data_IF_321337219780
#
_entry.id   IF_321337219780
#
_cell.length_a   1.000
_cell.length_b   1.000
_cell.length_c   1.000
_cell.angle_alpha   90.00
_cell.angle_beta   90.00
_cell.angle_gamma   90.00
#
_symmetry.space_group_name_H-M   'P 1'
#
loop_
_entity.id
_entity.type
_entity.pdbx_description
1 polymer ?
#
# COMPACT_ATOMS: atom_id res chain seq x y z
N UNK A 1 65.44 7.01 -74.30
CA UNK A 1 64.45 7.33 -74.44
C UNK A 1 63.59 6.86 -73.19
N UNK A 2 62.88 7.56 -72.38
CA UNK A 2 61.63 7.40 -71.58
C UNK A 2 60.42 6.93 -71.77
N UNK A 3 59.78 5.35 -72.17
CA UNK A 3 58.88 5.46 -72.78
C UNK A 3 57.73 6.65 -71.85
N UNK A 4 56.78 6.69 -72.70
CA UNK A 4 55.88 8.26 -72.81
C UNK A 4 54.69 7.27 -72.22
N UNK A 5 54.37 7.69 -70.45
CA UNK A 5 53.19 6.71 -70.40
C UNK A 5 51.90 7.57 -70.84
N UNK A 6 50.87 7.27 -71.72
CA UNK A 6 49.80 8.17 -71.71
C UNK A 6 48.49 8.27 -71.16
N UNK A 7 48.25 9.08 -70.55
CA UNK A 7 47.03 9.11 -69.63
C UNK A 7 45.67 8.54 -70.31
N UNK A 8 44.77 8.04 -69.99
CA UNK A 8 43.61 7.34 -70.79
C UNK A 8 42.60 7.91 -70.00
N UNK A 9 41.95 8.47 -70.24
CA UNK A 9 40.29 8.48 -69.14
C UNK A 9 39.14 7.38 -69.17
N UNK A 10 39.10 6.31 -68.57
CA UNK A 10 37.79 5.36 -68.39
C UNK A 10 37.06 6.37 -68.48
N UNK A 11 35.53 6.11 -69.56
CA UNK A 11 34.37 6.97 -69.61
C UNK A 11 33.81 6.88 -68.11
N UNK A 12 32.78 8.59 -68.68
CA UNK A 12 32.06 8.55 -67.43
C UNK A 12 31.49 7.80 -66.36
N UNK A 13 32.56 8.52 -65.54
CA UNK A 13 32.79 7.21 -63.70
C UNK A 13 31.02 7.56 -62.90
N UNK A 14 30.48 6.14 -63.07
CA UNK A 14 29.04 6.55 -62.40
C UNK A 14 29.69 6.15 -61.16
N UNK A 15 28.65 6.71 -59.63
CA UNK A 15 29.36 6.60 -58.45
C UNK A 15 29.15 4.89 -57.79
N UNK A 16 28.85 4.29 -58.51
CA UNK A 16 29.07 2.29 -58.65
C UNK A 16 30.42 2.24 -59.20
N UNK A 17 30.88 2.84 -59.74
CA UNK A 17 32.41 2.40 -60.42
C UNK A 17 33.36 2.84 -59.54
N UNK A 18 33.16 3.18 -58.56
CA UNK A 18 34.50 4.06 -57.50
C UNK A 18 35.09 2.58 -56.69
N UNK A 19 36.82 2.51 -57.00
CA UNK A 19 36.96 1.62 -56.05
C UNK A 19 37.02 2.07 -54.45
N UNK A 20 36.53 0.96 -53.30
CA UNK A 20 36.73 1.11 -52.19
C UNK A 20 37.94 0.71 -51.86
N UNK A 21 38.98 2.00 -51.24
CA UNK A 21 40.46 1.06 -50.33
C UNK A 21 39.72 1.48 -48.89
N UNK A 22 40.67 0.25 -48.35
CA UNK A 22 40.22 0.23 -46.99
C UNK A 22 41.41 0.53 -46.02
N UNK A 23 41.29 0.75 -44.47
CA UNK A 23 42.17 1.11 -43.74
C UNK A 23 41.55 0.45 -42.50
N UNK A 24 42.09 -0.80 -41.80
CA UNK A 24 41.64 -0.73 -40.56
C UNK A 24 42.57 -0.03 -39.63
N UNK A 25 41.82 0.43 -38.28
CA UNK A 25 42.51 0.71 -37.39
C UNK A 25 43.69 0.31 -36.89
N UNK A 26 43.10 -1.41 -36.29
CA UNK A 26 44.07 -2.54 -36.06
C UNK A 26 45.28 -2.53 -36.90
N UNK A 27 45.80 -2.13 -38.19
CA UNK A 27 46.75 -2.59 -38.66
C UNK A 27 46.07 -3.26 -40.21
N UNK A 28 47.47 -3.88 -40.40
CA UNK A 28 47.06 -5.12 -41.40
C UNK A 28 46.32 -6.12 -41.21
N UNK A 29 45.31 -6.51 -42.18
CA UNK A 29 44.60 -7.61 -41.58
C UNK A 29 45.14 -9.13 -42.32
N UNK A 30 45.37 -10.23 -41.22
CA UNK A 30 45.89 -11.31 -42.33
C UNK A 30 45.60 -12.20 -42.91
N UNK A 31 44.17 -12.35 -42.89
CA UNK A 31 43.14 -12.97 -43.50
C UNK A 31 42.01 -12.02 -43.89
N UNK A 32 42.46 -11.73 -45.27
CA UNK A 32 41.46 -10.43 -45.89
C UNK A 32 40.15 -11.25 -46.57
N UNK A 33 40.77 -12.30 -47.06
CA UNK A 33 40.22 -13.28 -48.01
C UNK A 33 38.71 -13.66 -47.15
N UNK A 34 39.11 -14.08 -46.10
CA UNK A 34 37.90 -14.26 -45.27
C UNK A 34 36.96 -13.06 -44.24
N UNK A 35 37.02 -12.11 -44.80
CA UNK A 35 35.90 -10.70 -44.60
C UNK A 35 35.16 -10.54 -45.34
N UNK A 36 33.41 -10.12 -45.39
CA UNK A 36 32.65 -10.57 -46.16
C UNK A 36 32.50 -8.78 -46.53
N UNK A 37 32.37 -7.89 -47.25
CA UNK A 37 32.25 -6.89 -47.54
C UNK A 37 31.31 -6.38 -47.92
N UNK A 38 30.74 -5.90 -47.35
CA UNK A 38 29.42 -5.06 -47.64
C UNK A 38 29.04 -3.63 -47.99
N UNK A 39 28.83 -3.00 -49.14
CA UNK A 39 28.69 -1.16 -48.86
C UNK A 39 27.39 -0.71 -49.23
N UNK A 40 26.71 -0.06 -48.34
CA UNK A 40 25.52 0.53 -48.32
C UNK A 40 25.73 1.84 -48.61
N UNK A 41 24.47 2.75 -49.20
CA UNK A 41 24.30 3.47 -49.98
C UNK A 41 23.55 3.97 -49.59
N UNK A 42 23.52 5.61 -49.84
CA UNK A 42 21.87 6.37 -48.82
C UNK A 42 21.15 6.71 -49.61
N UNK A 43 19.29 6.06 -49.39
CA UNK A 43 18.63 6.71 -50.64
C UNK A 43 18.02 8.26 -50.86
N UNK A 44 18.61 8.74 -50.02
CA UNK A 44 18.41 10.11 -50.32
C UNK A 44 19.28 10.80 -51.58
N UNK A 45 18.79 10.77 -52.96
CA UNK A 45 19.31 11.37 -54.05
C UNK A 45 19.20 12.95 -54.12
N UNK A 46 18.12 13.09 -53.22
CA UNK A 46 17.84 14.82 -53.72
C UNK A 46 18.68 15.49 -53.32
N UNK A 47 19.30 15.35 -51.81
CA UNK A 47 20.28 16.15 -51.43
C UNK A 47 21.49 15.85 -51.45
N UNK A 48 22.18 16.92 -52.32
CA UNK A 48 23.71 16.93 -52.77
C UNK A 48 24.67 16.64 -51.43
N UNK A 49 24.35 16.72 -50.23
CA UNK A 49 25.41 16.34 -48.81
C UNK A 49 24.73 14.91 -48.46
N UNK A 50 23.82 14.24 -49.17
CA UNK A 50 23.71 13.20 -48.76
C UNK A 50 23.50 11.89 -49.83
N UNK A 51 23.69 12.24 -51.09
CA UNK A 51 24.06 11.53 -52.13
C UNK A 51 25.47 10.58 -52.23
N UNK A 52 26.29 11.26 -51.80
CA UNK A 52 27.39 10.35 -52.24
C UNK A 52 27.72 9.99 -50.55
N UNK A 53 26.87 9.61 -49.56
CA UNK A 53 27.22 9.25 -48.13
C UNK A 53 27.02 7.67 -48.52
N UNK A 54 28.10 6.80 -47.87
CA UNK A 54 28.66 5.04 -47.77
C UNK A 54 28.91 4.79 -46.67
N UNK A 55 28.49 3.75 -46.14
CA UNK A 55 29.06 2.87 -45.19
C UNK A 55 29.51 1.52 -46.01
N UNK A 56 30.80 1.52 -45.37
CA UNK A 56 31.26 0.37 -45.23
C UNK A 56 31.02 -0.66 -44.47
N UNK A 57 30.92 -2.04 -44.39
CA UNK A 57 31.16 -2.67 -43.32
C UNK A 57 32.05 -3.98 -43.30
N UNK A 58 32.86 -4.52 -42.62
CA UNK A 58 33.26 -5.84 -42.86
C UNK A 58 33.09 -6.67 -41.91
N UNK A 59 32.57 -8.00 -42.47
CA UNK A 59 32.58 -8.90 -41.26
C UNK A 59 33.09 -9.78 -41.10
N UNK A 60 33.58 -10.42 -40.17
CA UNK A 60 34.40 -11.12 -39.65
C UNK A 60 33.31 -12.57 -38.55
N UNK A 61 33.85 -13.57 -38.74
CA UNK A 61 33.57 -14.63 -37.56
C UNK A 61 33.07 -14.09 -36.25
N UNK A 62 34.36 -13.22 -35.59
CA UNK A 62 34.43 -12.60 -34.60
C UNK A 62 33.87 -11.49 -34.06
N UNK A 63 34.12 -10.60 -35.29
CA UNK A 63 33.91 -8.81 -34.95
C UNK A 63 33.78 -7.71 -36.45
N UNK A 64 32.68 -7.16 -36.38
CA UNK A 64 32.69 -6.72 -37.08
C UNK A 64 33.14 -5.07 -37.32
N UNK A 65 33.24 -5.13 -38.49
CA UNK A 65 33.91 -3.34 -38.58
C UNK A 65 33.33 -2.73 -39.62
N UNK A 66 32.84 -1.45 -39.21
CA UNK A 66 32.36 -0.03 -39.80
C UNK A 66 33.06 1.43 -39.88
N UNK A 67 33.00 1.59 -40.68
CA UNK A 67 33.79 2.71 -41.65
C UNK A 67 32.81 3.33 -42.19
N UNK A 68 32.48 4.85 -42.25
CA UNK A 68 31.63 5.72 -43.09
C UNK A 68 32.66 6.74 -43.83
N UNK A 69 32.29 7.47 -45.05
CA UNK A 69 32.61 8.71 -45.49
C UNK A 69 32.01 9.77 -45.19
N UNK A 70 31.13 9.84 -44.05
CA UNK A 70 30.83 11.11 -43.33
C UNK A 70 30.37 10.60 -41.95
N UNK A 71 30.17 11.56 -41.07
CA UNK A 71 30.24 11.91 -39.69
C UNK A 71 31.66 12.12 -39.02
N UNK A 72 31.77 12.06 -37.62
CA UNK A 72 32.78 12.85 -36.80
C UNK A 72 33.66 11.33 -36.57
N UNK A 73 33.40 9.82 -37.26
CA UNK A 73 34.52 9.11 -37.40
C UNK A 73 35.13 9.12 -38.65
N UNK A 74 34.86 9.92 -39.81
CA UNK A 74 35.40 10.18 -41.41
C UNK A 74 36.57 10.95 -41.45
N UNK A 75 37.30 10.25 -42.07
CA UNK A 75 38.83 11.10 -42.69
C UNK A 75 38.52 12.23 -42.95
N UNK A 76 39.10 13.35 -42.61
CA UNK A 76 38.34 14.91 -42.91
C UNK A 76 38.85 15.33 -44.03
N UNK A 77 39.82 14.61 -44.48
CA UNK A 77 40.58 14.79 -46.02
C UNK A 77 39.88 14.11 -46.98
N UNK A 78 38.63 13.11 -46.74
CA UNK A 78 37.75 12.74 -48.17
C UNK A 78 37.04 14.25 -48.64
N UNK A 79 37.02 15.27 -48.51
CA UNK A 79 36.73 16.59 -49.10
C UNK A 79 37.24 17.59 -49.90
N UNK A 80 38.80 16.93 -49.28
CA UNK A 80 40.03 17.94 -49.77
C UNK A 80 40.86 17.36 -50.75
N UNK A 81 40.65 16.02 -50.88
CA UNK A 81 41.40 15.09 -51.49
C UNK A 81 40.76 13.64 -52.36
N UNK A 82 41.13 13.77 -53.81
CA UNK A 82 40.60 12.95 -54.26
C UNK A 82 41.58 11.70 -54.40
N UNK A 83 40.88 10.19 -54.33
CA UNK A 83 42.12 9.43 -54.83
C UNK A 83 41.94 8.74 -55.74
N UNK A 84 42.92 8.43 -56.81
CA UNK A 84 42.55 7.29 -58.09
C UNK A 84 43.87 5.79 -57.30
N UNK A 85 43.26 4.98 -58.45
CA UNK A 85 43.98 3.47 -58.10
C UNK A 85 44.71 3.70 -59.94
N UNK A 86 45.67 3.57 -60.08
CA UNK A 86 46.11 3.15 -60.74
C UNK A 86 47.06 1.74 -61.02
N UNK A 87 46.37 1.37 -62.41
CA UNK A 87 46.60 -0.07 -62.83
C UNK A 87 47.69 -0.08 -64.62
N UNK A 88 48.61 0.02 -63.82
CA UNK A 88 49.89 0.31 -65.35
C UNK A 88 50.12 -1.40 -66.02
N UNK A 89 49.63 -1.00 -67.01
CA UNK A 89 50.30 -2.68 -67.97
C UNK A 89 51.83 -2.34 -68.93
N UNK A 90 52.33 -2.62 -67.82
CA UNK A 90 53.80 -2.83 -68.55
C UNK A 90 54.16 -3.19 -69.51
N UNK A 91 53.28 -4.32 -70.30
CA UNK A 91 53.82 -4.49 -72.03
C UNK A 91 52.79 -3.07 -73.16
N UNK A 92 51.70 -2.35 -72.38
CA UNK A 92 51.20 -1.50 -73.44
C UNK A 92 52.07 -0.36 -73.04
N UNK A 93 52.17 0.04 -71.99
CA UNK A 93 52.65 1.20 -71.12
C UNK A 93 51.39 2.17 -70.93
N UNK A 94 50.09 1.45 -70.96
CA UNK A 94 48.99 2.31 -70.41
C UNK A 94 48.25 2.16 -69.06
N UNK A 95 48.19 3.05 -68.59
CA UNK A 95 47.58 3.02 -67.12
C UNK A 95 46.42 3.51 -66.88
N UNK A 96 45.37 2.34 -66.16
CA UNK A 96 44.11 2.97 -66.18
C UNK A 96 44.12 3.23 -64.85
N UNK A 97 43.29 4.08 -64.69
CA UNK A 97 42.86 4.97 -63.56
C UNK A 97 41.49 4.80 -63.34
N UNK A 98 41.74 4.52 -62.42
CA UNK A 98 39.69 4.27 -61.43
C UNK A 98 39.80 5.19 -60.59
N UNK A 99 38.78 6.00 -60.41
CA UNK A 99 38.60 6.77 -58.82
C UNK A 99 37.98 5.77 -57.70
N UNK A 100 38.55 6.44 -57.17
CA UNK A 100 38.77 5.79 -55.14
C UNK A 100 38.29 6.29 -54.16
N UNK A 101 37.66 6.13 -53.16
CA UNK A 101 36.96 6.10 -51.82
C UNK A 101 37.79 5.53 -50.59
N UNK A 102 38.39 6.11 -50.03
CA UNK A 102 39.03 5.31 -48.85
C UNK A 102 37.84 5.73 -47.44
N UNK A 103 38.08 4.45 -47.03
CA UNK A 103 37.31 4.17 -45.49
C UNK A 103 38.46 3.52 -44.75
N UNK A 104 38.25 4.17 -43.56
CA UNK A 104 38.77 4.05 -42.40
C UNK A 104 37.62 2.92 -41.59
N UNK A 105 37.85 1.48 -41.16
CA UNK A 105 37.39 0.82 -40.65
C UNK A 105 37.50 0.86 -38.96
N UNK A 106 36.64 0.54 -38.11
CA UNK A 106 36.66 0.84 -36.80
C UNK A 106 35.91 -0.65 -36.40
N UNK A 107 36.92 -1.69 -35.38
CA UNK A 107 36.24 -2.49 -35.16
C UNK A 107 34.82 -2.22 -34.12
N UNK A 108 33.50 -2.70 -33.76
CA UNK A 108 32.56 -3.15 -33.03
C UNK A 108 32.45 -3.90 -32.39
N UNK A 109 33.57 -3.39 -30.86
CA UNK A 109 33.29 -4.40 -29.62
C UNK A 109 32.05 -4.93 -29.24
N UNK A 110 31.19 -6.14 -29.05
CA UNK A 110 29.93 -6.15 -28.19
C UNK A 110 29.90 -6.04 -27.18
N UNK A 111 29.03 -5.06 -26.72
CA UNK A 111 29.31 -4.55 -25.34
C UNK A 111 29.99 -3.20 -24.78
N UNK A 112 30.76 -2.60 -25.79
CA UNK A 112 31.37 -1.06 -25.68
C UNK A 112 29.98 -0.34 -26.28
N UNK A 113 29.46 0.20 -25.65
CA UNK A 113 28.22 0.75 -26.16
C UNK A 113 29.19 2.39 -26.13
N UNK A 114 30.00 2.37 -27.79
CA UNK A 114 30.38 3.51 -28.01
C UNK A 114 28.94 4.38 -27.61
N UNK A 115 29.20 5.80 -26.31
CA UNK A 115 28.38 6.51 -25.94
C UNK A 115 28.11 7.30 -26.44
N UNK A 116 27.57 7.13 -27.78
CA UNK A 116 27.09 8.09 -29.34
C UNK A 116 26.33 9.50 -28.32
N UNK A 117 27.09 10.27 -27.98
CA UNK A 117 26.75 11.64 -27.53
C UNK A 117 25.51 11.84 -27.19
N UNK A 118 25.13 11.75 -25.76
CA UNK A 118 23.78 11.81 -25.52
C UNK A 118 23.20 12.76 -26.19
N UNK A 119 22.38 12.56 -26.80
CA UNK A 119 21.58 13.82 -27.24
C UNK A 119 21.16 15.21 -26.49
N UNK A 120 21.82 16.18 -26.51
CA UNK A 120 21.10 17.42 -25.52
C UNK A 120 20.77 17.03 -24.28
N UNK A 121 21.51 17.65 -23.58
CA UNK A 121 21.23 17.77 -22.11
C UNK A 121 19.37 18.80 -21.82
N UNK A 122 18.60 18.38 -21.95
CA UNK A 122 17.68 18.62 -21.90
C UNK A 122 16.74 18.36 -20.70
N UNK A 123 17.33 17.74 -19.90
CA UNK A 123 17.13 17.52 -17.99
C UNK A 123 18.07 17.89 -17.54
N UNK A 124 19.04 18.88 -17.52
CA UNK A 124 20.22 19.04 -16.27
C UNK A 124 19.81 20.39 -16.05
N UNK A 125 19.39 20.53 -14.89
CA UNK A 125 19.38 21.80 -14.25
C UNK A 125 20.20 23.03 -14.89
N UNK A 126 20.09 24.18 -14.98
CA UNK A 126 21.13 25.14 -15.26
C UNK A 126 22.06 25.34 -14.08
N UNK A 127 21.90 24.74 -12.72
CA UNK A 127 22.63 24.58 -11.60
C UNK A 127 23.72 22.83 -12.26
N UNK A 128 23.30 21.96 -12.60
CA UNK A 128 24.00 21.25 -12.81
C UNK A 128 24.86 21.15 -14.16
N UNK A 129 24.90 22.20 -14.84
CA UNK A 129 25.57 22.37 -15.83
C UNK A 129 27.00 23.47 -15.32
N UNK A 130 26.33 24.70 -14.60
CA UNK A 130 26.90 25.03 -14.03
C UNK A 130 28.26 24.25 -13.26
N UNK A 131 27.80 23.05 -12.27
CA UNK A 131 28.35 22.29 -11.58
C UNK A 131 29.49 21.25 -12.64
N UNK A 132 28.93 21.22 -13.52
CA UNK A 132 29.88 20.25 -14.79
C UNK A 132 30.64 21.38 -15.36
N UNK A 133 30.54 22.43 -15.42
CA UNK A 133 31.55 23.45 -16.21
C UNK A 133 32.73 23.56 -14.80
N UNK A 134 32.20 23.41 -13.48
CA UNK A 134 33.21 23.97 -12.73
C UNK A 134 34.17 22.70 -12.08
N UNK A 135 33.26 21.34 -12.45
CA UNK A 135 34.28 20.01 -12.35
C UNK A 135 35.56 20.25 -13.33
N UNK A 136 35.07 20.30 -14.87
CA UNK A 136 35.71 20.19 -16.12
C UNK A 136 36.87 21.18 -15.92
N UNK A 137 36.30 22.90 -15.78
CA UNK A 137 37.35 24.40 -15.94
C UNK A 137 37.55 24.86 -14.69
N UNK A 138 36.69 24.79 -13.41
CA UNK A 138 37.19 24.93 -12.32
C UNK A 138 38.24 25.09 -11.73
N UNK A 139 38.89 26.06 -11.02
CA UNK A 139 39.92 25.89 -10.43
C UNK A 139 39.94 25.31 -9.10
N UNK A 140 41.08 24.60 -8.67
CA UNK A 140 40.85 23.44 -7.40
C UNK A 140 40.36 23.57 -6.23
N UNK A 141 40.12 25.58 -5.82
CA UNK A 141 39.15 25.72 -5.02
C UNK A 141 37.89 25.32 -5.26
N UNK A 142 37.38 25.99 -6.18
CA UNK A 142 35.84 25.31 -6.45
C UNK A 142 35.56 24.09 -6.74
N UNK A 143 36.49 23.61 -7.27
CA UNK A 143 36.41 21.71 -7.36
C UNK A 143 36.24 21.42 -5.80
N UNK A 144 36.91 21.79 -4.88
CA UNK A 144 36.94 21.83 -3.49
C UNK A 144 35.80 21.71 -2.97
N UNK A 145 35.20 22.94 -3.19
CA UNK A 145 33.77 23.91 -2.88
C UNK A 145 32.33 23.57 -3.23
N UNK A 146 32.91 22.51 -4.50
CA UNK A 146 31.69 21.70 -5.10
C UNK A 146 31.34 20.44 -4.44
N UNK A 147 32.68 19.41 -4.88
CA UNK A 147 32.87 18.35 -3.51
C UNK A 147 32.26 18.01 -2.30
N UNK A 148 32.85 19.50 -1.79
CA UNK A 148 31.91 19.55 0.02
C UNK A 148 30.49 19.47 0.26
N UNK A 149 29.87 20.48 -0.88
CA UNK A 149 28.58 20.34 -1.46
C UNK A 149 27.61 19.02 -1.66
N UNK A 150 28.66 18.39 -2.72
CA UNK A 150 28.03 17.14 -3.09
C UNK A 150 28.53 16.15 -1.33
N UNK A 151 29.33 16.50 -0.83
CA UNK A 151 29.44 15.28 0.44
C UNK A 151 28.36 15.27 1.51
N UNK A 152 27.62 16.88 1.44
CA UNK A 152 26.98 17.24 2.03
C UNK A 152 25.36 17.14 2.43
N UNK A 153 24.97 16.80 0.51
CA UNK A 153 23.68 16.61 0.37
C UNK A 153 23.78 14.94 0.33
N UNK A 154 24.34 14.47 -0.07
CA UNK A 154 24.42 12.68 0.68
C UNK A 154 24.47 12.79 2.14
N UNK A 155 24.83 13.04 2.86
CA UNK A 155 24.68 13.39 4.37
C UNK A 155 23.29 13.31 4.51
N UNK A 156 22.24 14.41 3.93
CA UNK A 156 21.06 14.67 4.06
C UNK A 156 20.28 13.39 3.57
N UNK A 157 20.34 13.21 2.37
CA UNK A 157 19.73 11.81 1.92
C UNK A 157 19.35 10.57 2.51
N UNK A 158 20.77 10.32 3.44
CA UNK A 158 21.14 9.06 3.97
C UNK A 158 20.40 9.52 5.59
N UNK A 159 20.39 10.55 6.04
CA UNK A 159 20.00 10.82 7.49
C UNK A 159 18.54 10.65 6.81
N UNK A 160 17.34 11.56 6.12
CA UNK A 160 16.03 11.29 5.81
C UNK A 160 15.55 9.70 5.66
N UNK A 161 16.54 8.75 4.79
CA UNK A 161 16.21 7.67 4.35
C UNK A 161 16.19 6.62 6.14
N UNK A 162 16.92 7.02 6.53
CA UNK A 162 17.54 6.56 8.55
C UNK A 162 16.23 6.84 9.14
N UNK A 163 15.79 8.06 9.21
CA UNK A 163 14.65 8.69 9.82
C UNK A 163 13.00 7.96 9.17
N UNK A 164 13.22 8.19 8.01
CA UNK A 164 12.05 7.26 7.36
C UNK A 164 11.78 6.01 7.76
N UNK A 165 12.76 5.65 7.55
CA UNK A 165 12.86 3.61 7.94
C UNK A 165 12.65 3.98 9.47
N UNK A 166 12.91 4.73 10.63
CA UNK A 166 13.07 4.46 11.91
C UNK A 166 11.65 5.43 12.18
N UNK A 167 10.41 6.15 11.68
CA UNK A 167 9.60 6.03 11.65
C UNK A 167 8.45 4.86 11.36
N UNK A 168 8.60 4.65 10.12
CA UNK A 168 7.85 3.09 9.48
C UNK A 168 8.03 2.05 10.71
N UNK A 169 9.50 2.16 11.03
CA UNK A 169 9.18 0.97 12.40
C UNK A 169 8.48 1.60 13.33
N UNK A 170 8.56 2.72 14.14
CA UNK A 170 7.22 2.82 15.11
C UNK A 170 6.52 2.94 14.83
N UNK A 171 5.76 3.16 13.89
CA UNK A 171 4.20 2.99 12.96
C UNK A 171 4.37 1.41 12.61
N UNK A 172 4.52 0.77 12.55
CA UNK A 172 4.82 -0.94 12.39
C UNK A 172 4.34 -1.58 13.92
N UNK A 173 5.78 -1.09 14.96
CA UNK A 173 5.41 -1.71 15.99
C UNK A 173 4.31 -0.97 17.00
N UNK A 174 4.69 0.39 16.97
CA UNK A 174 3.53 1.23 18.28
C UNK A 174 2.13 0.88 17.53
N UNK A 175 2.27 0.97 16.19
CA UNK A 175 0.89 1.00 15.58
C UNK A 175 0.18 -0.71 15.33
N UNK A 176 0.57 -1.17 15.65
CA UNK A 176 0.02 -2.75 15.51
C UNK A 176 -0.30 -3.03 17.87
N UNK A 177 0.46 -2.25 18.25
CA UNK A 177 0.40 -2.39 19.74
C UNK A 177 -1.24 -1.34 19.72
N UNK A 178 -0.86 -0.24 19.54
CA UNK A 178 -1.44 0.58 19.80
C UNK A 178 -3.56 0.15 19.35
N UNK A 179 -3.78 -0.77 17.90
CA UNK A 179 -4.77 -1.25 18.00
C UNK A 179 -5.02 -2.32 18.36
N UNK A 180 -4.17 -3.42 18.50
CA UNK A 180 -4.83 -4.24 19.33
C UNK A 180 -4.77 -3.88 21.34
N UNK A 181 -4.30 -3.39 22.21
CA UNK A 181 -4.92 -2.11 22.76
C UNK A 181 -6.16 -1.47 22.30
N UNK A 182 -6.63 -0.67 21.94
CA UNK A 182 -7.83 0.08 21.46
C UNK A 182 -9.10 -1.30 21.11
N UNK A 183 -8.86 -2.51 20.56
CA UNK A 183 -9.88 -3.27 20.18
C UNK A 183 -9.85 -4.57 21.66
N UNK A 184 -8.60 -4.51 22.35
CA UNK A 184 -8.91 -4.87 23.65
C UNK A 184 -9.89 -4.39 24.45
N UNK A 185 -9.20 -3.27 24.75
CA UNK A 185 -9.82 -2.12 25.56
C UNK A 185 -11.19 -1.77 24.94
N UNK A 186 -11.87 -1.79 23.74
CA UNK A 186 -13.54 -1.69 23.06
C UNK A 186 -13.97 -2.79 22.98
N UNK A 187 -13.47 -3.81 23.61
CA UNK A 187 -14.36 -5.50 23.47
C UNK A 187 -14.21 -5.62 25.04
N UNK A 188 -13.69 -5.28 25.74
CA UNK A 188 -14.01 -5.01 27.36
C UNK A 188 -15.20 -4.20 27.30
N UNK A 189 -14.85 -2.90 27.09
CA UNK A 189 -15.59 -2.08 27.69
C UNK A 189 -17.44 -2.15 26.70
N UNK A 190 -17.66 -3.14 26.29
CA UNK A 190 -18.72 -3.63 25.32
C UNK A 190 -18.68 -4.69 26.79
N UNK A 191 -18.05 -5.86 26.75
CA UNK A 191 -18.68 -6.96 27.30
C UNK A 191 -18.69 -6.55 28.83
N UNK A 192 -18.17 -5.42 29.29
CA UNK A 192 -19.04 -5.16 30.76
C UNK A 192 -20.32 -4.57 30.51
N UNK A 193 -21.52 -4.29 29.72
CA UNK A 193 -22.32 -3.86 29.71
C UNK A 193 -23.41 -4.39 29.43
N UNK A 194 -23.13 -5.80 28.69
CA UNK A 194 -23.61 -7.28 28.45
C UNK A 194 -23.69 -8.14 28.83
N UNK A 195 -24.83 -9.15 29.21
CA UNK A 195 -24.14 -10.08 29.79
C UNK A 195 -23.58 -11.26 28.35
N UNK A 196 -22.80 -12.40 28.76
CA UNK A 196 -22.48 -12.85 28.03
C UNK A 196 -22.57 -13.50 26.54
N UNK A 197 -22.26 -12.72 25.27
CA UNK A 197 -22.84 -12.57 24.36
C UNK A 197 -21.87 -14.06 23.48
N UNK A 198 -23.20 -14.85 22.85
CA UNK A 198 -22.35 -16.36 22.19
C UNK A 198 -22.42 -16.17 20.97
N UNK A 199 -21.62 -15.43 19.92
CA UNK A 199 -22.11 -14.96 18.68
C UNK A 199 -21.96 -16.42 17.46
N UNK A 200 -21.67 -17.50 18.30
CA UNK A 200 -21.42 -18.61 17.29
C UNK A 200 -22.86 -19.62 16.98
N UNK A 201 -23.74 -18.99 18.39
CA UNK A 201 -25.66 -19.94 18.76
C UNK A 201 -26.28 -20.07 17.57
N UNK A 202 -26.43 -21.60 17.14
CA UNK A 202 -26.71 -21.79 15.96
C UNK A 202 -28.64 -21.51 15.80
N UNK A 203 -28.91 -20.96 17.13
CA UNK A 203 -30.46 -20.24 17.52
C UNK A 203 -30.05 -19.14 17.84
N UNK A 204 -31.18 -17.90 17.43
CA UNK A 204 -31.00 -16.76 18.13
C UNK A 204 -31.76 -16.94 19.51
N UNK A 205 -32.24 -18.20 20.08
CA UNK A 205 -32.79 -18.27 21.57
C UNK A 205 -31.28 -18.66 22.48
N UNK A 206 -29.98 -19.12 21.85
CA UNK A 206 -28.94 -19.79 22.45
C UNK A 206 -27.94 -18.59 22.81
N UNK A 207 -28.32 -17.27 21.85
CA UNK A 207 -27.22 -16.20 21.88
C UNK A 207 -27.15 -15.65 23.10
N UNK A 208 -27.41 -15.78 23.89
CA UNK A 208 -27.60 -15.46 25.55
C UNK A 208 -27.97 -16.41 26.45
N UNK A 209 -27.36 -16.49 26.91
CA UNK A 209 -27.82 -18.55 27.89
C UNK A 209 -28.42 -17.73 29.16
N UNK A 210 -29.43 -18.37 29.42
CA UNK A 210 -30.72 -18.78 30.61
C UNK A 210 -29.52 -18.52 31.82
N UNK A 211 -29.19 -19.51 31.79
CA UNK A 211 -28.12 -19.96 33.10
C UNK A 211 -27.33 -19.40 33.38
N UNK A 212 -26.80 -18.10 32.14
CA UNK A 212 -25.48 -17.07 32.71
C UNK A 212 -26.06 -15.87 33.30
N UNK A 213 -27.77 -15.62 32.76
CA UNK A 213 -28.61 -14.58 33.43
C UNK A 213 -28.77 -14.63 34.88
N UNK A 214 -29.35 -15.82 35.06
CA UNK A 214 -29.51 -16.82 36.31
C UNK A 214 -29.36 -17.90 36.49
N UNK A 215 -28.47 -18.39 37.80
CA UNK A 215 -27.70 -19.37 37.59
C UNK A 215 -28.74 -20.55 38.33
N UNK A 216 -29.25 -21.55 38.54
CA UNK A 216 -30.22 -22.42 38.52
C UNK A 216 -30.33 -22.47 40.37
N UNK A 217 -29.60 -22.35 41.10
CA UNK A 217 -29.87 -22.03 42.66
C UNK A 217 -30.14 -20.66 42.51
N UNK A 218 -30.17 -19.46 41.86
CA UNK A 218 -30.38 -18.84 42.16
C UNK A 218 -32.10 -18.39 41.42
N UNK A 219 -32.60 -18.85 40.31
CA UNK A 219 -33.67 -19.53 39.77
C UNK A 219 -34.75 -20.05 40.52
N UNK A 220 -34.06 -21.10 41.40
CA UNK A 220 -35.50 -21.32 42.60
C UNK A 220 -35.33 -20.74 43.65
N UNK A 221 -34.07 -19.99 44.39
CA UNK A 221 -34.31 -19.25 45.38
C UNK A 221 -35.70 -17.93 44.79
N UNK A 222 -36.09 -17.43 43.64
CA UNK A 222 -36.80 -17.09 43.16
C UNK A 222 -38.43 -17.43 43.50
N UNK A 223 -38.69 -18.41 43.93
CA UNK A 223 -39.80 -19.27 43.85
C UNK A 223 -40.72 -17.85 44.62
N UNK A 224 -40.93 -18.05 46.02
CA UNK A 224 -41.57 -17.63 46.70
C UNK A 224 -41.61 -15.40 46.02
N UNK A 225 -41.18 -15.49 45.43
CA UNK A 225 -41.39 -14.22 44.95
C UNK A 225 -41.75 -14.41 43.40
N UNK A 226 -41.95 -15.37 42.87
CA UNK A 226 -42.61 -15.60 41.68
C UNK A 226 -44.34 -15.93 42.09
N UNK A 227 -44.23 -16.68 42.92
CA UNK A 227 -45.60 -17.18 43.65
C UNK A 227 -46.82 -15.86 43.89
N UNK A 228 -45.74 -14.88 44.48
CA UNK A 228 -46.58 -13.70 44.95
C UNK A 228 -47.10 -12.87 43.84
N UNK A 229 -46.10 -12.62 42.79
CA UNK A 229 -46.44 -12.35 41.23
C UNK A 229 -47.44 -12.70 40.48
N UNK A 230 -47.41 -14.24 40.84
CA UNK A 230 -48.37 -15.21 40.06
C UNK A 230 -49.70 -15.29 40.80
N UNK A 231 -50.02 -14.99 42.08
CA UNK A 231 -51.08 -14.75 43.42
C UNK A 231 -51.36 -13.02 43.01
N UNK A 232 -50.75 -11.98 42.13
CA UNK A 232 -51.22 -10.88 42.30
C UNK A 232 -52.74 -10.39 41.75
N UNK A 233 -53.76 -9.70 42.53
CA UNK A 233 -55.00 -9.45 41.90
C UNK A 233 -54.96 -8.62 40.68
N UNK A 234 -56.23 -8.46 39.77
CA UNK A 234 -56.29 -7.46 38.20
C UNK A 234 -55.96 -5.80 39.23
N UNK A 235 -56.63 -5.71 40.36
CA UNK A 235 -56.04 -4.81 40.70
C UNK A 235 -54.93 -4.23 41.23
N UNK A 236 -53.84 -5.09 41.72
CA UNK A 236 -52.57 -4.81 42.00
C UNK A 236 -51.96 -4.49 40.75
N UNK A 237 -52.45 -5.40 39.90
CA UNK A 237 -51.56 -5.22 38.39
C UNK A 237 -51.79 -3.93 38.00
N UNK A 238 -53.35 -3.15 37.79
CA UNK A 238 -53.36 -1.99 37.76
C UNK A 238 -53.03 -1.03 38.46
N UNK A 239 -52.48 -0.84 39.51
CA UNK A 239 -51.57 -0.21 40.39
C UNK A 239 -50.42 -0.37 40.00
N UNK A 240 -49.72 -1.39 39.85
CA UNK A 240 -48.39 -1.27 38.94
C UNK A 240 -48.32 -0.47 37.92
N UNK A 241 -49.44 -0.77 36.79
CA UNK A 241 -49.21 -0.18 35.60
C UNK A 241 -49.42 2.05 36.02
N UNK A 242 -50.39 2.39 36.77
CA UNK A 242 -50.27 3.27 36.79
C UNK A 242 -49.36 4.05 37.70
N UNK A 243 -48.25 3.58 38.83
CA UNK A 243 -47.17 3.75 38.83
C UNK A 243 -45.58 4.02 38.23
N UNK A 244 -45.99 3.37 36.83
CA UNK A 244 -44.74 3.38 36.02
C UNK A 244 -44.10 2.60 36.00
N UNK A 245 -43.95 1.83 37.36
CA UNK A 245 -42.81 1.17 37.85
C UNK A 245 -42.19 -0.05 36.77
N UNK A 246 -43.56 -0.62 36.53
CA UNK A 246 -42.97 -1.97 35.72
C UNK A 246 -44.31 -2.66 34.34
N UNK A 247 -44.38 -1.72 33.45
CA UNK A 247 -45.20 -1.52 32.39
C UNK A 247 -44.80 -3.42 31.79
N UNK A 248 -43.39 -3.71 31.45
CA UNK A 248 -42.76 -5.14 30.92
C UNK A 248 -43.13 -6.11 31.99
N UNK A 249 -43.44 -5.93 33.05
CA UNK A 249 -43.73 -7.30 34.09
C UNK A 249 -45.02 -7.13 33.73
N UNK A 250 -46.33 -5.98 34.12
CA UNK A 250 -47.37 -6.65 33.66
C UNK A 250 -47.46 -7.38 32.42
N UNK A 251 -47.34 -6.63 31.25
CA UNK A 251 -47.39 -7.26 29.97
C UNK A 251 -46.76 -8.71 30.09
N UNK A 252 -45.48 -8.85 30.89
CA UNK A 252 -45.30 -10.80 30.74
C UNK A 252 -46.26 -11.22 31.67
N UNK A 253 -47.14 -10.48 32.67
CA UNK A 253 -48.03 -11.35 33.64
C UNK A 253 -49.60 -11.57 32.56
N UNK A 254 -49.90 -10.57 31.74
CA UNK A 254 -50.53 -10.73 31.25
C UNK A 254 -50.70 -11.89 30.01
N UNK A 255 -49.80 -12.06 29.64
CA UNK A 255 -49.93 -12.91 28.52
C UNK A 255 -48.96 -14.39 29.36
N UNK A 256 -49.36 -14.81 30.74
CA UNK A 256 -49.54 -16.19 31.25
C UNK A 256 -50.97 -16.58 31.14
N UNK A 257 -51.93 -16.10 31.07
CA UNK A 257 -53.16 -16.87 30.85
C UNK A 257 -53.45 -17.78 30.15
N UNK A 258 -52.59 -17.75 29.36
CA UNK A 258 -52.18 -18.99 27.77
C UNK A 258 -51.42 -19.62 27.41
N UNK A 259 -49.98 -19.87 28.62
CA UNK A 259 -49.37 -20.93 28.40
C UNK A 259 -49.32 -21.77 29.70
N UNK A 260 -48.66 -22.64 28.97
CA UNK A 260 -48.77 -24.59 30.18
C UNK A 260 -47.60 -23.67 31.72
N UNK A 261 -48.08 -24.83 32.86
CA UNK A 261 -47.98 -24.41 34.08
C UNK A 261 -46.56 -24.66 34.25
N UNK A 262 -45.26 -25.56 33.89
CA UNK A 262 -44.07 -24.98 34.16
C UNK A 262 -43.83 -23.76 33.32
N UNK A 263 -44.11 -23.49 32.20
CA UNK A 263 -43.88 -22.03 31.71
C UNK A 263 -44.33 -20.98 31.93
N UNK A 264 -45.62 -21.07 32.99
CA UNK A 264 -46.00 -19.93 34.07
C UNK A 264 -45.39 -19.72 35.22
N UNK A 265 -44.94 -20.58 35.53
CA UNK A 265 -43.65 -20.44 37.14
C UNK A 265 -42.51 -19.91 36.49
N UNK A 266 -42.11 -20.24 35.64
CA UNK A 266 -40.67 -19.84 35.20
C UNK A 266 -41.39 -17.96 34.61
N UNK A 267 -41.76 -17.69 34.15
CA UNK A 267 -42.32 -16.61 33.63
C UNK A 267 -42.51 -15.44 34.93
N UNK A 268 -43.63 -16.54 35.75
CA UNK A 268 -43.43 -15.13 37.35
C UNK A 268 -42.52 -15.18 37.83
N UNK A 269 -41.44 -15.40 38.18
CA UNK A 269 -40.20 -15.59 38.39
C UNK A 269 -39.07 -14.86 37.62
N UNK A 270 -39.18 -14.61 36.29
CA UNK A 270 -38.51 -13.57 35.88
C UNK A 270 -39.41 -12.59 35.52
N UNK A 271 -40.71 -12.58 35.67
CA UNK A 271 -41.25 -11.12 35.91
C UNK A 271 -40.84 -10.05 36.91
N UNK A 272 -40.89 -11.16 38.07
CA UNK A 272 -40.33 -10.73 39.47
C UNK A 272 -38.90 -10.15 39.89
N UNK A 273 -38.61 -10.79 38.81
CA UNK A 273 -36.80 -10.34 38.92
C UNK A 273 -36.61 -9.02 38.00
N UNK A 274 -37.38 -9.20 37.31
CA UNK A 274 -37.17 -7.85 36.12
C UNK A 274 -38.18 -6.82 36.61
N UNK A 275 -38.80 -7.26 37.78
CA UNK A 275 -39.76 -5.55 38.45
C UNK A 275 -38.50 -5.45 39.92
N UNK A 276 -37.75 -6.68 39.78
CA UNK A 276 -36.40 -6.12 41.13
C UNK A 276 -35.69 -5.12 40.26
N UNK A 277 -34.89 -5.52 38.92
CA UNK A 277 -34.49 -4.84 37.99
C UNK A 277 -34.45 -3.31 37.68
N UNK A 278 -36.23 -3.38 37.05
CA UNK A 278 -36.43 -1.73 37.11
C UNK A 278 -36.46 -1.23 38.55
N UNK A 279 -36.89 -1.49 39.15
CA UNK A 279 -36.98 -0.62 40.93
C UNK A 279 -35.97 -0.18 41.22
N UNK A 280 -34.24 -1.11 40.64
CA UNK A 280 -32.52 -0.84 40.80
C UNK A 280 -32.72 0.48 39.78
N UNK A 281 -32.95 0.13 38.85
CA UNK A 281 -32.73 1.26 37.90
C UNK A 281 -33.28 2.62 38.59
N UNK A 282 -34.27 2.85 38.70
CA UNK A 282 -35.40 3.55 39.38
C UNK A 282 -34.44 4.61 40.52
N UNK A 283 -33.69 4.17 41.18
CA UNK A 283 -33.15 4.11 42.19
C UNK A 283 -31.26 4.55 42.43
N UNK A 284 -31.08 5.92 42.75
CA UNK A 284 -29.80 6.27 42.59
C UNK A 284 -28.71 5.78 43.29
N UNK A 285 -29.25 6.03 44.42
CA UNK A 285 -28.72 5.06 45.59
C UNK A 285 -29.22 3.88 46.38
N UNK A 286 -28.60 2.86 46.87
CA UNK A 286 -29.58 2.09 47.33
C UNK A 286 -28.96 1.46 48.45
N UNK A 287 -30.40 1.31 49.16
CA UNK A 287 -29.57 1.01 50.87
C UNK A 287 -29.77 -0.48 50.88
N UNK A 288 -28.93 -1.06 51.67
CA UNK A 288 -28.32 -2.68 52.46
C UNK A 288 -29.70 -3.21 52.71
N UNK A 289 -31.08 -2.73 52.62
CA UNK A 289 -32.47 -3.17 53.22
C UNK A 289 -33.27 -3.40 51.69
N UNK A 290 -32.19 -2.88 50.55
CA UNK A 290 -33.12 -3.25 48.79
C UNK A 290 -33.68 -4.77 48.89
N UNK A 291 -35.12 -4.92 48.95
CA UNK A 291 -35.79 -5.95 48.61
C UNK A 291 -36.04 -6.70 49.85
N UNK A 292 -36.26 -6.30 51.51
CA UNK A 292 -36.27 -6.80 52.05
C UNK A 292 -37.78 -7.07 52.45
N UNK A 293 -38.42 -5.91 52.02
CA UNK A 293 -39.97 -5.57 52.46
C UNK A 293 -40.56 -6.62 51.44
N UNK A 294 -40.03 -7.05 50.00
CA UNK A 294 -40.72 -7.41 49.16
C UNK A 294 -40.34 -9.10 49.84
N UNK A 295 -39.55 -9.59 50.36
CA UNK A 295 -39.31 -10.75 49.87
C UNK A 295 -38.31 -11.67 49.24
N UNK A 296 -37.12 -10.25 49.09
CA UNK A 296 -36.59 -10.87 48.15
C UNK A 296 -35.42 -11.55 48.76
N UNK A 297 -34.46 -12.85 48.03
CA UNK A 297 -33.81 -13.82 48.65
C UNK A 297 -32.08 -13.11 48.94
N UNK A 298 -31.60 -13.19 49.96
CA UNK A 298 -30.30 -12.70 50.08
C UNK A 298 -29.26 -12.93 49.07
N UNK A 299 -29.70 -13.68 48.54
CA UNK A 299 -28.43 -14.50 46.89
C UNK A 299 -28.78 -13.43 45.80
N UNK A 300 -30.02 -13.04 45.39
CA UNK A 300 -30.32 -12.16 44.89
C UNK A 300 -30.17 -10.42 44.96
N UNK A 301 -30.28 -10.46 46.05
CA UNK A 301 -30.19 -9.25 47.21
C UNK A 301 -28.34 -8.66 46.50
N UNK A 302 -27.80 -10.03 46.50
CA UNK A 302 -25.66 -9.55 47.10
C UNK A 302 -25.44 -9.65 45.39
N UNK A 303 -26.32 -10.50 44.27
CA UNK A 303 -26.15 -10.49 43.02
C UNK A 303 -26.42 -9.22 42.30
N UNK A 304 -27.55 -8.42 42.52
CA UNK A 304 -27.67 -6.94 42.35
C UNK A 304 -26.92 -6.06 42.94
N UNK A 305 -26.23 -6.11 43.79
CA UNK A 305 -25.39 -4.97 44.41
C UNK A 305 -23.81 -5.40 43.80
N UNK A 306 -23.45 -6.60 43.70
CA UNK A 306 -22.09 -6.89 43.10
C UNK A 306 -21.94 -6.79 41.43
N UNK A 307 -23.40 -6.72 40.79
CA UNK A 307 -23.30 -6.49 39.36
C UNK A 307 -23.62 -5.06 39.04
N UNK A 308 -24.84 -4.69 39.66
CA UNK A 308 -25.30 -3.17 39.06
C UNK A 308 -24.85 -2.12 40.18
N UNK A 309 -24.33 -2.29 41.04
CA UNK A 309 -24.12 -1.03 41.43
C UNK A 309 -22.38 -1.16 42.15
N UNK A 310 -21.99 0.27 42.07
CA UNK A 310 -20.22 0.60 42.78
C UNK A 310 -20.34 1.18 44.70
N UNK A 311 -19.33 0.46 45.06
CA UNK A 311 -19.63 1.36 46.57
C UNK A 311 -18.83 2.90 46.56
N UNK A 312 -19.36 3.47 46.27
CA UNK A 312 -19.13 5.31 46.66
C UNK A 312 -18.98 5.96 48.55
N UNK A 313 -18.28 6.44 48.54
CA UNK A 313 -17.41 6.84 49.59
C UNK A 313 -18.21 8.57 49.50
N UNK A 314 -19.45 8.94 50.11
CA UNK A 314 -19.73 10.07 50.34
C UNK A 314 -20.87 10.22 51.63
N UNK A 315 -20.14 11.39 52.16
CA UNK A 315 -20.57 12.16 53.39
C UNK A 315 -20.36 11.39 54.48
N UNK A 316 -19.25 10.58 54.44
CA UNK A 316 -18.87 9.55 55.67
C UNK A 316 -19.12 8.64 55.83
N UNK A 317 -19.77 7.57 54.97
CA UNK A 317 -21.13 6.53 55.08
C UNK A 317 -20.67 6.06 53.69
N UNK A 318 -20.54 4.79 53.35
CA UNK A 318 -20.34 3.41 52.37
C UNK A 318 -21.52 3.31 51.70
N UNK A 319 -22.38 4.31 50.38
CA UNK A 319 -23.51 3.47 49.90
C UNK A 319 -23.10 3.40 48.75
N UNK A 320 -24.08 2.32 48.34
CA UNK A 320 -24.18 1.35 47.08
C UNK A 320 -25.01 3.08 45.34
N UNK A 321 -24.00 3.06 44.82
CA UNK A 321 -24.18 3.92 44.18
C UNK A 321 -24.59 3.07 42.48
N UNK A 322 -25.99 3.36 42.09
CA UNK A 322 -26.52 2.67 40.46
C UNK A 322 -25.76 2.81 39.31
N UNK A 323 -25.11 2.11 38.66
CA UNK A 323 -24.46 2.11 37.36
C UNK A 323 -25.92 2.03 36.62
N UNK A 324 -26.02 3.49 35.94
CA UNK A 324 -27.25 3.60 34.75
C UNK A 324 -27.22 3.18 33.83
N UNK A 325 -26.59 2.38 33.06
CA UNK A 325 -26.19 1.64 32.05
C UNK A 325 -26.94 0.35 31.86
N UNK A 326 -26.49 -0.99 33.16
CA UNK A 326 -26.31 -2.35 33.51
C UNK A 326 -28.10 -2.93 33.24
N UNK A 327 -28.54 -1.26 34.24
CA UNK A 327 -30.04 -2.22 34.73
C UNK A 327 -31.11 -1.93 33.32
N UNK A 328 -31.13 -1.10 32.86
CA UNK A 328 -32.02 -0.91 31.31
C UNK A 328 -31.56 -1.92 30.08
N UNK A 329 -30.13 -2.27 30.00
CA UNK A 329 -30.45 -3.20 29.14
C UNK A 329 -30.40 -4.43 29.13
N UNK A 330 -30.28 -5.45 30.26
CA UNK A 330 -30.50 -6.01 30.47
C UNK A 330 -32.26 -6.24 30.89
N UNK A 331 -33.01 -5.11 31.37
CA UNK A 331 -34.39 -5.12 31.22
C UNK A 331 -34.75 -5.03 30.45
N UNK A 332 -34.09 -4.71 28.79
CA UNK A 332 -34.59 -4.25 27.29
C UNK A 332 -34.06 -5.76 26.67
N UNK A 333 -33.30 -6.90 27.29
CA UNK A 333 -33.09 -8.10 26.94
C UNK A 333 -34.00 -8.91 27.41
N UNK A 334 -34.41 -8.60 28.27
CA UNK A 334 -36.07 -9.57 28.91
C UNK A 334 -37.06 -9.27 28.79
N UNK A 335 -37.07 -8.56 27.74
CA UNK A 335 -38.88 -7.60 27.61
C UNK A 335 -39.15 -7.90 25.89
N UNK A 336 -37.70 -8.13 25.34
CA UNK A 336 -38.07 -8.52 23.51
C UNK A 336 -38.32 -7.71 23.00
N UNK A 337 -38.10 -7.36 21.97
CA UNK A 337 -37.87 -6.23 21.06
C UNK A 337 -39.04 -4.91 20.72
N UNK A 338 -40.40 -4.84 21.74
CA UNK A 338 -41.35 -4.36 21.19
C UNK A 338 -41.20 -2.60 22.11
N UNK A 339 -39.92 -3.18 22.78
CA UNK A 339 -40.12 -1.37 23.76
C UNK A 339 -38.86 -0.52 23.50
N UNK A 340 -38.12 -0.42 22.22
CA UNK A 340 -37.35 0.31 21.96
C UNK A 340 -37.79 1.90 21.00
N UNK A 341 -39.40 1.84 20.68
CA UNK A 341 -39.38 3.42 20.64
C UNK A 341 -40.22 4.30 21.41
N UNK A 342 -39.41 4.87 22.05
CA UNK A 342 -40.09 6.70 22.66
C UNK A 342 -38.93 6.83 23.74
N UNK A 343 -38.16 7.61 23.34
CA UNK A 343 -37.52 8.59 24.16
C UNK A 343 -36.42 9.07 23.13
N UNK A 344 -37.07 10.14 22.01
CA UNK A 344 -35.97 10.91 21.60
C UNK A 344 -37.24 12.37 21.28
N UNK A 345 -37.53 12.91 22.57
CA UNK A 345 -37.91 14.36 22.18
C UNK A 345 -38.33 14.93 23.48
N UNK A 346 -37.35 15.42 24.35
CA UNK A 346 -37.26 16.71 25.22
C UNK A 346 -36.04 17.43 25.38
#
# INVERSE_FOLDING_TARGET
MAASCSFVRCGDEKDSDKVAIVRFSNGSVKNADRLDFTMYKNTDEINPRKKHRRILVAESERLSYVGSNFGEASLKCNNLCKYYVGVLNKKTMQMEVHSAQVFNLCPIIPGETVETTKAQDTSLSYRDKVDSLVEAFGTSKQKRSLNSRRLNQVCSETLHHAVAKAADTVIEQKGLEALQQEVAESQEELALHLPPCYADADTPENVYLFEDLLSPAEFEALEEGGAKMAALTPEELQKMRDDRQCLCAVNILENMQTAGEEMRDKMSRCAYYLSLLLKLAQQKYVARKFGKEQGCPRIIQSKLFRNFTVETFNNGRVQNFVIFIHAFQISSLLSGPAAACGSHDR
#
